data_IF_130458603539
#
_entry.id   IF_130458603539
#
_cell.length_a   1.000
_cell.length_b   1.000
_cell.length_c   1.000
_cell.angle_alpha   90.00
_cell.angle_beta   90.00
_cell.angle_gamma   90.00
#
_symmetry.space_group_name_H-M   'P 1'
#
loop_
_entity.id
_entity.type
_entity.pdbx_description
1 polymer ?
#
# COMPACT_ATOMS: atom_id res chain seq x y z
N UNK A 1 -19.92 14.44 -35.36
CA UNK A 1 -18.56 13.73 -34.85
C UNK A 1 -17.29 14.76 -35.20
N UNK A 2 -17.25 15.51 -36.25
CA UNK A 2 -16.31 16.73 -36.16
C UNK A 2 -16.32 17.72 -35.24
N UNK A 3 -17.26 18.34 -34.59
CA UNK A 3 -17.25 18.95 -33.87
C UNK A 3 -17.03 18.87 -32.94
N UNK A 4 -17.64 17.90 -32.48
CA UNK A 4 -17.18 16.96 -30.38
C UNK A 4 -15.42 17.21 -30.76
N UNK A 5 -14.40 16.47 -32.06
CA UNK A 5 -13.24 16.59 -32.15
C UNK A 5 -12.59 17.95 -31.72
N UNK A 6 -13.42 18.86 -32.49
CA UNK A 6 -12.95 19.94 -32.47
C UNK A 6 -13.13 20.81 -31.31
N UNK A 7 -13.82 20.74 -30.07
CA UNK A 7 -14.21 20.86 -28.68
C UNK A 7 -12.91 20.38 -28.20
N UNK A 8 -12.78 19.09 -28.17
CA UNK A 8 -11.67 18.28 -27.42
C UNK A 8 -10.53 18.80 -27.67
N UNK A 9 -10.09 19.23 -29.06
CA UNK A 9 -8.53 19.59 -29.81
C UNK A 9 -8.21 20.86 -29.12
N UNK A 10 -9.87 21.74 -28.48
CA UNK A 10 -9.18 23.17 -28.58
C UNK A 10 -8.73 22.77 -27.19
N UNK A 11 -9.71 22.41 -26.17
CA UNK A 11 -9.48 22.27 -24.64
C UNK A 11 -7.85 21.44 -24.23
N UNK A 12 -7.77 20.76 -25.47
CA UNK A 12 -6.44 19.71 -25.04
C UNK A 12 -5.15 20.82 -25.81
N UNK A 13 -5.32 21.79 -26.16
CA UNK A 13 -4.35 22.23 -27.25
C UNK A 13 -3.90 23.43 -26.05
N UNK A 14 -5.30 24.08 -25.14
CA UNK A 14 -5.37 25.01 -24.21
C UNK A 14 -4.44 24.85 -22.75
N UNK A 15 -4.63 23.47 -22.67
CA UNK A 15 -4.25 22.75 -21.48
C UNK A 15 -2.39 22.42 -21.51
N UNK A 16 -2.31 22.02 -22.72
CA UNK A 16 -1.16 21.83 -23.14
C UNK A 16 -0.07 22.90 -23.56
N UNK A 17 -0.89 24.07 -23.71
CA UNK A 17 -0.04 25.28 -23.74
C UNK A 17 0.09 26.32 -22.39
N UNK A 18 -0.33 25.98 -21.25
CA UNK A 18 -0.19 26.61 -19.96
C UNK A 18 0.98 25.20 -19.62
N UNK A 19 1.98 25.63 -19.64
CA UNK A 19 3.48 24.47 -19.17
C UNK A 19 3.48 25.31 -17.51
N UNK A 20 2.39 26.03 -16.67
CA UNK A 20 2.71 25.60 -15.33
C UNK A 20 1.41 24.36 -14.77
N UNK A 21 0.71 24.41 -15.53
CA UNK A 21 -0.47 23.13 -15.37
C UNK A 21 0.12 21.91 -15.79
N UNK A 22 1.08 22.05 -16.99
CA UNK A 22 1.32 20.91 -17.40
C UNK A 22 2.79 20.24 -16.61
N UNK A 23 3.80 21.18 -15.86
CA UNK A 23 4.53 20.65 -15.20
C UNK A 23 3.78 20.31 -13.81
N UNK A 24 2.69 20.65 -13.42
CA UNK A 24 2.12 20.35 -12.33
C UNK A 24 1.65 19.08 -12.09
N UNK A 25 0.89 18.82 -13.21
CA UNK A 25 0.62 17.53 -13.79
C UNK A 25 1.35 16.21 -13.75
N UNK A 26 2.71 16.81 -13.80
CA UNK A 26 4.03 15.80 -14.51
C UNK A 26 4.41 15.53 -13.24
N UNK A 27 5.06 16.78 -12.50
CA UNK A 27 6.08 16.73 -11.49
C UNK A 27 6.07 16.26 -10.50
N UNK A 28 4.71 16.78 -10.17
CA UNK A 28 3.79 16.60 -8.43
C UNK A 28 3.70 15.36 -8.02
N UNK A 29 2.82 14.54 -9.28
CA UNK A 29 3.06 12.58 -9.07
C UNK A 29 4.58 12.17 -8.66
N UNK A 30 5.37 12.65 -9.58
CA UNK A 30 6.45 11.83 -9.71
C UNK A 30 7.36 11.99 -8.41
N UNK A 31 7.12 13.64 -7.90
CA UNK A 31 8.01 14.05 -6.97
C UNK A 31 7.48 13.17 -5.14
N UNK A 32 6.05 13.32 -5.46
CA UNK A 32 5.14 12.19 -4.28
C UNK A 32 5.32 10.95 -4.52
N UNK A 33 5.76 10.70 -5.14
CA UNK A 33 5.36 9.11 -5.35
C UNK A 33 7.07 8.83 -4.97
N UNK A 34 7.83 9.63 -5.30
CA UNK A 34 9.44 9.39 -4.78
C UNK A 34 9.44 9.82 -2.74
N UNK A 35 9.18 10.40 -2.78
CA UNK A 35 8.68 11.03 -1.63
C UNK A 35 8.58 10.07 -0.84
N UNK A 36 7.09 9.46 -1.36
CA UNK A 36 6.41 8.33 -0.75
C UNK A 36 6.83 7.21 -0.83
N UNK A 37 7.64 6.39 -1.71
CA UNK A 37 8.40 5.54 -1.67
C UNK A 37 10.01 5.53 -0.79
N UNK A 38 10.44 6.69 -0.62
CA UNK A 38 11.60 6.81 0.34
C UNK A 38 11.28 6.63 2.00
N UNK A 39 9.76 7.59 1.99
CA UNK A 39 9.37 7.95 3.33
C UNK A 39 8.97 6.72 4.01
N UNK A 40 7.94 5.47 3.24
CA UNK A 40 7.47 4.51 3.53
C UNK A 40 8.65 2.96 2.96
N UNK A 41 9.45 3.16 2.10
CA UNK A 41 10.39 1.82 1.76
C UNK A 41 11.18 2.12 2.38
N UNK A 42 11.83 2.29 3.97
CA UNK A 42 12.83 2.24 4.42
C UNK A 42 13.91 3.01 3.91
N UNK A 43 13.89 4.14 4.12
CA UNK A 43 15.33 5.49 3.69
C UNK A 43 16.29 5.35 4.95
N UNK A 44 16.11 3.82 5.61
CA UNK A 44 17.43 3.71 6.69
C UNK A 44 18.01 2.19 6.68
N UNK A 45 17.46 1.62 5.48
CA UNK A 45 18.25 0.37 4.97
C UNK A 45 19.12 0.75 3.89
N UNK A 46 20.37 1.56 4.42
CA UNK A 46 21.79 0.99 3.43
C UNK A 46 22.09 -0.43 4.04
N UNK A 47 22.25 -1.75 3.45
CA UNK A 47 22.87 -2.92 4.32
C UNK A 47 22.66 -3.07 5.35
N UNK A 48 21.44 -3.04 6.45
CA UNK A 48 21.14 -3.32 7.54
C UNK A 48 20.44 -4.70 7.32
N UNK A 49 20.30 -5.55 7.89
CA UNK A 49 20.17 -6.83 8.56
C UNK A 49 18.61 -6.46 8.33
N UNK A 50 17.84 -7.16 7.37
CA UNK A 50 16.23 -7.16 7.37
C UNK A 50 15.44 -7.27 8.20
N UNK A 51 16.10 -8.25 9.40
CA UNK A 51 15.68 -8.96 10.43
C UNK A 51 15.40 -7.98 11.44
N UNK A 52 14.17 -8.04 12.12
CA UNK A 52 13.96 -6.90 13.32
C UNK A 52 14.25 -7.27 14.27
N UNK A 53 15.33 -5.86 15.12
CA UNK A 53 16.01 -6.04 16.13
C UNK A 53 15.30 -6.08 17.44
N UNK A 54 15.71 -7.32 17.91
CA UNK A 54 14.97 -7.70 19.40
C UNK A 54 16.00 -7.52 20.35
N UNK A 55 16.10 -7.08 21.74
CA UNK A 55 16.67 -7.00 22.95
C UNK A 55 16.43 -8.00 23.47
N UNK A 56 17.24 -8.42 24.20
CA UNK A 56 17.17 -9.84 24.94
C UNK A 56 17.91 -10.17 26.05
N UNK A 57 17.52 -9.84 27.44
CA UNK A 57 18.13 -9.61 28.65
C UNK A 57 17.70 -11.11 29.30
N UNK A 58 18.95 -12.16 29.30
CA UNK A 58 18.66 -13.14 30.48
C UNK A 58 19.22 -12.56 31.75
N UNK A 59 18.47 -12.87 32.41
CA UNK A 59 18.30 -12.83 34.07
C UNK A 59 18.68 -14.09 34.53
N UNK A 60 18.63 -15.53 33.88
CA UNK A 60 18.79 -16.89 34.80
C UNK A 60 20.11 -17.28 34.59
N UNK A 61 20.71 -16.92 33.20
CA UNK A 61 21.92 -17.15 32.82
C UNK A 61 22.30 -18.89 33.45
N UNK A 62 21.09 -19.78 32.77
CA UNK A 62 21.25 -21.22 32.95
C UNK A 62 21.78 -21.55 31.10
N UNK A 63 22.08 -22.65 31.27
CA UNK A 63 22.02 -23.49 29.95
C UNK A 63 21.20 -23.07 29.22
N UNK A 64 20.14 -23.77 29.57
CA UNK A 64 18.40 -23.41 28.53
C UNK A 64 18.30 -22.11 28.63
N UNK A 65 18.48 -20.97 29.31
CA UNK A 65 17.92 -19.65 28.52
C UNK A 65 19.14 -19.56 27.39
N UNK A 66 20.23 -19.89 27.40
CA UNK A 66 21.63 -19.82 27.01
C UNK A 66 21.12 -20.77 25.22
N UNK A 67 20.50 -21.41 25.41
CA UNK A 67 19.98 -22.52 23.89
C UNK A 67 18.86 -21.43 23.54
N UNK A 68 18.00 -21.38 24.50
CA UNK A 68 17.01 -19.73 24.02
C UNK A 68 17.47 -18.75 22.88
N UNK A 69 18.45 -18.27 23.55
CA UNK A 69 18.95 -17.02 22.71
C UNK A 69 19.67 -17.83 22.03
N UNK A 70 20.40 -18.79 21.37
CA UNK A 70 21.09 -19.60 20.39
C UNK A 70 19.20 -20.09 19.44
N UNK A 71 18.57 -20.73 19.37
CA UNK A 71 17.31 -20.47 18.96
C UNK A 71 17.03 -19.52 18.31
N UNK A 72 16.72 -18.24 18.90
CA UNK A 72 15.97 -17.42 18.57
C UNK A 72 17.21 -16.42 18.05
N UNK A 73 18.58 -16.48 17.85
CA UNK A 73 19.47 -15.77 17.06
C UNK A 73 19.51 -16.58 15.36
N UNK A 74 19.18 -17.86 15.78
CA UNK A 74 19.21 -18.21 14.04
C UNK A 74 17.87 -18.11 13.23
N UNK A 75 16.94 -17.23 13.89
CA UNK A 75 15.87 -16.94 13.29
C UNK A 75 15.79 -15.97 12.09
N UNK A 76 15.39 -16.12 10.91
CA UNK A 76 15.01 -15.37 10.41
C UNK A 76 14.60 -13.77 9.83
N UNK A 77 13.54 -14.04 11.02
CA UNK A 77 12.99 -12.83 11.15
C UNK A 77 13.12 -11.65 11.98
N UNK A 78 14.13 -12.55 13.21
CA UNK A 78 14.40 -11.42 14.20
C UNK A 78 15.90 -11.82 14.60
N UNK A 79 16.68 -10.36 14.84
CA UNK A 79 17.95 -10.24 14.82
C UNK A 79 17.86 -9.92 16.63
N UNK A 80 18.51 -10.79 17.34
CA UNK A 80 18.49 -10.56 18.87
C UNK A 80 20.26 -9.98 18.80
N UNK A 81 19.98 -8.61 19.98
CA UNK A 81 20.71 -7.61 20.71
C UNK A 81 20.71 -7.93 22.03
N UNK A 82 22.31 -9.04 22.16
CA UNK A 82 22.28 -9.33 23.53
C UNK A 82 23.41 -8.68 23.98
N UNK A 83 23.01 -7.91 24.97
CA UNK A 83 24.16 -6.62 25.55
C UNK A 83 23.46 -7.17 27.12
N UNK A 84 24.49 -7.63 27.44
CA UNK A 84 24.45 -7.94 28.84
C UNK A 84 24.58 -7.04 29.70
N UNK A 85 25.18 -5.75 29.57
CA UNK A 85 24.74 -4.73 30.79
C UNK A 85 23.82 -3.80 30.66
N UNK A 86 22.60 -4.31 29.26
CA UNK A 86 21.51 -3.64 30.19
C UNK A 86 20.41 -4.31 31.17
N UNK A 87 19.84 -2.89 31.67
CA UNK A 87 18.83 -2.88 33.04
C UNK A 87 17.04 -3.05 32.23
N UNK A 88 16.24 -3.55 32.51
CA UNK A 88 15.28 -3.23 32.02
C UNK A 88 14.08 -2.49 31.39
N UNK A 89 14.64 -1.06 32.38
CA UNK A 89 14.03 -0.15 31.56
C UNK A 89 14.98 0.93 30.62
N UNK A 90 16.30 0.14 30.31
CA UNK A 90 17.14 0.51 29.34
C UNK A 90 16.34 -0.04 27.41
N UNK A 91 15.98 -1.29 28.24
CA UNK A 91 14.75 -2.00 27.01
C UNK A 91 13.71 -0.86 26.56
N UNK A 92 12.86 -0.97 27.36
CA UNK A 92 11.61 -0.49 27.81
C UNK A 92 11.85 1.00 26.87
N UNK A 93 13.03 2.06 27.32
CA UNK A 93 13.36 3.06 26.33
C UNK A 93 13.39 2.93 24.89
N UNK A 94 14.52 1.81 24.53
CA UNK A 94 14.58 1.46 23.20
C UNK A 94 13.75 1.03 22.52
N UNK A 95 12.51 0.68 22.76
CA UNK A 95 11.37 0.38 22.03
C UNK A 95 10.24 1.27 22.05
N UNK A 96 10.50 2.11 23.04
CA UNK A 96 9.62 3.31 22.89
C UNK A 96 10.30 4.38 22.18
N UNK A 97 11.84 4.71 22.16
CA UNK A 97 12.46 5.30 21.02
C UNK A 97 12.55 4.42 19.51
N UNK A 98 12.00 3.58 19.24
CA UNK A 98 11.74 2.95 18.09
C UNK A 98 13.44 2.07 17.10
N UNK A 99 14.09 2.15 18.67
CA UNK A 99 15.49 1.19 18.32
C UNK A 99 15.27 -0.47 17.88
N UNK A 100 14.55 -0.76 19.00
CA UNK A 100 14.21 -2.18 18.89
C UNK A 100 12.69 -2.13 18.73
N UNK A 101 12.01 -3.26 17.98
CA UNK A 101 11.17 -3.94 17.32
C UNK A 101 10.41 -4.49 18.86
N UNK A 102 11.08 -4.76 19.85
CA UNK A 102 10.61 -5.39 21.16
C UNK A 102 11.65 -5.95 22.26
N UNK A 103 11.56 -6.12 23.30
CA UNK A 103 12.39 -6.64 23.62
C UNK A 103 11.84 -8.25 24.94
N UNK A 104 12.67 -8.76 24.82
CA UNK A 104 12.69 -10.28 25.93
C UNK A 104 13.69 -10.13 26.88
N UNK A 105 12.79 -10.84 28.27
CA UNK A 105 13.16 -10.65 29.44
C UNK A 105 13.02 -11.82 30.19
N UNK A 106 14.49 -13.08 29.81
CA UNK A 106 13.98 -14.15 30.28
C UNK A 106 14.15 -13.80 31.99
N UNK A 107 13.03 -14.54 33.12
CA UNK A 107 13.48 -14.32 34.76
C UNK A 107 14.12 -15.04 34.87
N UNK A 108 14.89 -14.89 36.50
CA UNK A 108 14.89 -16.06 37.38
C UNK A 108 14.80 -17.07 37.48
N UNK A 109 15.14 -18.64 37.33
CA UNK A 109 14.08 -19.90 37.39
C UNK A 109 13.70 -20.34 36.21
N UNK A 110 14.07 -20.00 34.87
CA UNK A 110 13.52 -20.06 33.93
C UNK A 110 14.01 -21.79 33.46
N UNK A 111 15.57 -21.87 33.47
CA UNK A 111 15.61 -23.19 33.24
C UNK A 111 15.42 -24.31 33.93
N UNK A 112 15.78 -24.09 35.35
CA UNK A 112 14.65 -24.91 36.15
C UNK A 112 13.20 -25.24 35.94
N UNK A 113 11.86 -24.46 35.55
CA UNK A 113 10.98 -24.04 35.17
C UNK A 113 10.52 -24.83 33.74
N UNK A 114 11.06 -25.28 33.34
CA UNK A 114 11.66 -25.98 31.93
C UNK A 114 11.45 -27.66 32.34
N UNK A 115 12.45 -27.72 33.31
CA UNK A 115 13.06 -29.17 33.64
C UNK A 115 11.51 -29.82 34.41
N UNK A 116 11.01 -28.75 34.96
CA UNK A 116 10.03 -29.21 36.04
C UNK A 116 8.40 -28.93 35.90
N UNK A 117 8.60 -28.87 34.37
CA UNK A 117 7.41 -28.35 33.80
C UNK A 117 6.44 -27.48 34.35
N UNK A 118 6.95 -26.70 34.91
CA UNK A 118 6.23 -25.55 35.45
C UNK A 118 6.23 -24.33 34.51
N UNK A 119 5.14 -23.26 34.75
CA UNK A 119 4.78 -22.49 34.08
C UNK A 119 5.61 -20.94 34.24
N UNK A 120 6.49 -20.54 33.75
CA UNK A 120 7.35 -19.70 33.65
C UNK A 120 6.77 -18.48 32.86
N UNK A 121 6.73 -17.14 33.25
CA UNK A 121 6.39 -16.17 32.02
C UNK A 121 7.30 -15.23 31.61
N UNK A 122 7.53 -15.28 30.65
CA UNK A 122 8.58 -14.67 29.60
C UNK A 122 8.12 -13.18 29.71
N UNK A 123 8.92 -12.09 29.82
CA UNK A 123 8.39 -10.65 29.86
C UNK A 123 8.44 -10.38 28.35
N UNK A 124 7.52 -9.87 27.71
CA UNK A 124 8.12 -9.00 26.35
C UNK A 124 7.67 -7.82 26.16
N UNK A 125 8.32 -6.95 26.15
CA UNK A 125 8.12 -5.33 26.11
C UNK A 125 8.38 -5.46 24.43
N UNK A 126 6.73 -4.38 24.00
CA UNK A 126 6.65 -4.48 22.61
C UNK A 126 5.33 -3.13 22.53
N UNK A 127 5.60 -2.30 21.75
CA UNK A 127 4.48 -1.42 21.51
C UNK A 127 3.25 -2.19 20.42
N UNK A 128 1.98 -2.19 20.99
CA UNK A 128 0.98 -3.10 20.54
C UNK A 128 0.18 -1.99 18.99
N UNK A 129 0.91 -0.99 19.11
CA UNK A 129 0.15 0.03 17.79
C UNK A 129 1.26 -0.04 16.93
N UNK A 130 2.47 -1.32 16.80
CA UNK A 130 3.02 -1.43 15.78
C UNK A 130 2.94 -2.95 14.77
N UNK A 131 2.80 -3.18 13.79
CA UNK A 131 2.15 -3.95 12.66
C UNK A 131 3.28 -5.19 12.60
N UNK A 132 5.18 -4.88 13.13
CA UNK A 132 5.62 -5.83 13.93
C UNK A 132 5.74 -6.69 14.78
N UNK A 133 4.79 -6.18 15.53
CA UNK A 133 4.67 -6.67 17.60
C UNK A 133 4.43 -8.60 16.99
N UNK A 134 3.19 -8.72 16.36
CA UNK A 134 2.16 -9.98 16.64
C UNK A 134 3.89 -10.64 16.04
N UNK A 135 3.97 -10.13 14.68
CA UNK A 135 5.77 -10.82 14.64
C UNK A 135 6.38 -11.27 15.10
N UNK A 136 6.93 -10.43 16.19
CA UNK A 136 7.85 -10.80 16.76
C UNK A 136 7.69 -11.74 18.16
N UNK A 137 6.47 -11.14 18.82
CA UNK A 137 5.85 -12.14 19.60
C UNK A 137 5.43 -13.84 19.31
N UNK A 138 5.20 -13.89 18.06
CA UNK A 138 5.03 -14.72 17.85
C UNK A 138 6.21 -15.69 17.49
N UNK A 139 7.28 -15.44 16.83
CA UNK A 139 8.87 -15.46 16.61
C UNK A 139 9.23 -16.28 18.17
N UNK A 140 8.80 -15.58 19.02
CA UNK A 140 9.13 -15.54 20.69
C UNK A 140 8.40 -16.92 21.26
N UNK A 141 7.86 -16.82 20.65
CA UNK A 141 6.99 -18.36 21.33
C UNK A 141 7.46 -19.44 20.51
N UNK A 142 7.06 -19.22 19.38
CA UNK A 142 7.86 -20.74 18.24
C UNK A 142 9.32 -20.94 19.18
N UNK A 143 10.64 -20.20 18.95
CA UNK A 143 11.52 -20.58 19.92
C UNK A 143 11.43 -20.84 20.97
N UNK A 144 10.99 -20.81 21.98
CA UNK A 144 10.23 -20.64 23.71
C UNK A 144 9.66 -22.25 23.61
N UNK A 145 8.49 -22.57 22.44
CA UNK A 145 8.21 -24.09 22.21
C UNK A 145 8.91 -25.09 21.23
N UNK A 146 10.04 -24.87 20.53
CA UNK A 146 10.64 -25.61 20.27
C UNK A 146 11.74 -26.22 21.38
N UNK A 147 12.47 -24.98 22.23
CA UNK A 147 13.46 -25.45 23.47
C UNK A 147 12.81 -26.55 24.23
N UNK A 148 11.47 -26.03 24.44
CA UNK A 148 10.43 -26.46 25.52
C UNK A 148 10.02 -28.58 25.41
N UNK A 149 10.02 -28.19 24.06
CA UNK A 149 9.89 -29.61 23.24
C UNK A 149 10.74 -30.96 22.85
N UNK A 150 12.15 -29.69 22.97
CA UNK A 150 13.53 -30.79 22.94
C UNK A 150 13.87 -30.72 24.29
N UNK A 151 13.90 -30.24 25.84
CA UNK A 151 13.82 -30.20 26.69
C UNK A 151 13.44 -31.59 27.29
N UNK A 152 11.90 -31.56 26.66
CA UNK A 152 11.21 -33.00 27.02
C UNK A 152 11.46 -33.91 26.13
N UNK A 153 12.25 -34.19 25.75
CA UNK A 153 12.46 -35.11 24.67
C UNK A 153 13.69 -35.53 25.56
N UNK A 154 14.87 -34.52 25.76
CA UNK A 154 15.99 -34.83 26.36
C UNK A 154 15.74 -35.29 27.58
N UNK A 155 14.73 -35.02 28.40
CA UNK A 155 14.43 -35.74 29.61
C UNK A 155 14.07 -36.99 29.75
N UNK A 156 13.02 -37.37 28.53
CA UNK A 156 12.45 -38.82 28.68
C UNK A 156 13.84 -40.09 27.88
N UNK A 157 14.62 -39.48 27.26
CA UNK A 157 15.73 -39.87 27.03
C UNK A 157 16.72 -40.42 28.19
N UNK A 158 16.97 -39.05 28.65
CA UNK A 158 17.89 -39.35 30.27
C UNK A 158 17.25 -40.31 31.07
N UNK A 159 15.80 -40.07 31.42
CA UNK A 159 15.02 -41.17 32.47
C UNK A 159 15.27 -42.77 31.58
N UNK A 160 14.76 -42.68 30.09
CA UNK A 160 15.37 -44.23 29.35
C UNK A 160 15.66 -45.11 29.81
N UNK A 161 17.21 -44.54 29.49
CA UNK A 161 18.54 -44.47 29.65
C UNK A 161 19.33 -45.05 30.76
N UNK A 162 18.77 -44.62 31.91
CA UNK A 162 18.81 -44.47 33.57
C UNK A 162 19.57 -43.35 33.70
N UNK A 163 20.60 -42.65 32.27
CA UNK A 163 21.61 -41.63 32.37
C UNK A 163 21.00 -40.91 32.36
N UNK A 164 21.68 -39.75 33.92
CA UNK A 164 21.17 -38.23 33.51
C UNK A 164 22.40 -37.46 32.30
N UNK A 165 23.63 -37.89 32.06
CA UNK A 165 24.23 -37.44 31.63
C UNK A 165 24.07 -37.42 30.16
N UNK A 166 22.93 -38.35 29.47
CA UNK A 166 22.51 -38.32 28.43
C UNK A 166 21.15 -37.25 27.61
N UNK A 167 21.25 -36.29 29.00
CA UNK A 167 20.17 -35.10 28.74
C UNK A 167 21.12 -34.06 27.57
N UNK A 168 22.05 -33.55 27.99
CA UNK A 168 23.08 -32.58 27.05
C UNK A 168 23.16 -33.14 25.57
N UNK A 169 23.55 -34.69 25.31
CA UNK A 169 23.42 -34.75 23.79
C UNK A 169 21.96 -35.02 23.03
N UNK A 170 21.21 -35.50 23.93
CA UNK A 170 19.56 -35.77 23.31
C UNK A 170 19.41 -34.29 23.17
N UNK A 171 18.96 -33.46 23.79
CA UNK A 171 18.89 -32.12 24.08
C UNK A 171 20.04 -31.27 22.53
N UNK A 172 20.91 -31.88 22.48
CA UNK A 172 21.58 -31.32 21.15
C UNK A 172 21.18 -31.93 19.62
N UNK A 173 20.60 -32.81 19.71
CA UNK A 173 19.95 -34.00 18.65
C UNK A 173 18.69 -33.24 18.53
N UNK A 174 18.26 -33.33 19.90
CA UNK A 174 16.51 -32.31 19.33
C UNK A 174 16.72 -31.03 19.21
N UNK A 175 17.17 -30.26 19.50
CA UNK A 175 17.64 -28.77 18.70
C UNK A 175 18.26 -29.27 17.31
N UNK A 176 18.94 -30.22 17.14
CA UNK A 176 19.44 -29.64 15.40
C UNK A 176 18.23 -30.81 14.57
N UNK A 177 17.02 -31.67 15.13
CA UNK A 177 16.24 -31.77 14.58
C UNK A 177 15.55 -30.58 13.83
N UNK A 178 15.27 -29.69 14.49
CA UNK A 178 14.33 -28.43 13.98
C UNK A 178 15.08 -27.98 13.02
N UNK A 179 16.37 -28.21 12.89
CA UNK A 179 16.97 -27.10 11.62
C UNK A 179 16.26 -28.06 10.23
N UNK A 180 16.24 -29.38 10.44
CA UNK A 180 15.82 -29.91 9.35
C UNK A 180 14.47 -31.20 9.80
N UNK A 181 13.20 -30.21 9.37
CA UNK A 181 12.31 -31.14 10.06
C UNK A 181 11.69 -31.80 9.03
N UNK A 182 11.12 -32.67 9.36
CA UNK A 182 10.64 -34.03 8.59
C UNK A 182 9.52 -33.45 7.89
N UNK A 183 8.77 -32.68 8.37
CA UNK A 183 7.70 -31.94 7.32
C UNK A 183 8.35 -30.55 7.22
N UNK A 184 8.14 -30.59 5.80
CA UNK A 184 8.56 -29.06 5.05
C UNK A 184 7.69 -28.36 4.32
N UNK A 185 7.10 -27.01 4.91
CA UNK A 185 5.90 -26.33 4.33
C UNK A 185 6.83 -25.53 3.39
N UNK A 186 6.36 -26.15 1.70
CA UNK A 186 6.86 -25.29 0.75
C UNK A 186 5.67 -24.83 0.54
N UNK A 187 5.95 -23.04 0.89
CA UNK A 187 5.41 -22.03 0.44
C UNK A 187 5.51 -21.64 -1.27
N UNK A 188 4.63 -22.66 -1.81
CA UNK A 188 3.94 -22.29 -3.11
C UNK A 188 3.52 -20.72 -3.46
N UNK A 189 3.72 -20.01 -3.59
CA UNK A 189 2.96 -18.40 -3.50
C UNK A 189 2.11 -18.68 -4.60
N UNK A 190 1.04 -19.20 -4.29
CA UNK A 190 -0.08 -19.02 -5.81
C UNK A 190 -0.21 -17.81 -6.61
N UNK A 191 0.54 -16.73 -6.65
CA UNK A 191 1.12 -15.52 -7.13
C UNK A 191 2.40 -15.44 -7.35
N UNK A 192 3.37 -15.58 -8.31
CA UNK A 192 4.52 -15.75 -8.55
C UNK A 192 4.93 -13.88 -8.23
N UNK A 193 4.97 -13.84 -6.56
CA UNK A 193 5.12 -12.30 -5.87
C UNK A 193 7.01 -12.19 -5.98
N UNK A 194 7.37 -11.48 -6.83
CA UNK A 194 8.80 -11.39 -7.22
C UNK A 194 8.87 -10.38 -5.89
N UNK A 195 9.71 -11.46 -5.22
CA UNK A 195 10.42 -10.56 -3.78
C UNK A 195 11.02 -9.42 -4.40
N UNK A 196 10.08 -8.13 -4.14
CA UNK A 196 10.50 -6.60 -4.48
C UNK A 196 11.18 -6.19 -3.30
N UNK A 197 12.34 -5.47 -3.61
CA UNK A 197 13.09 -5.14 -2.13
C UNK A 197 11.74 -4.14 -1.49
N UNK A 198 12.10 -3.47 -0.24
CA UNK A 198 10.92 -2.49 0.38
C UNK A 198 10.69 -1.63 -0.16
N UNK A 199 11.30 -0.68 -0.97
CA UNK A 199 11.69 0.63 -1.66
C UNK A 199 10.93 -0.05 -2.80
N UNK A 200 10.84 -1.40 -3.43
CA UNK A 200 9.91 -1.56 -4.94
C UNK A 200 8.63 -1.72 -4.55
N UNK A 201 8.33 -2.34 -3.42
CA UNK A 201 6.70 -2.69 -2.98
C UNK A 201 6.53 -1.27 -2.61
N UNK A 202 7.02 -0.34 -1.90
CA UNK A 202 6.48 0.83 -1.31
C UNK A 202 6.40 1.80 -2.71
N UNK A 203 7.26 1.89 -4.23
CA UNK A 203 7.09 2.14 -5.14
C UNK A 203 5.54 1.66 -5.85
N UNK A 204 5.58 0.10 -6.07
CA UNK A 204 4.34 -0.19 -6.53
C UNK A 204 2.87 0.33 -5.79
N UNK A 205 3.07 0.78 -4.69
CA UNK A 205 2.11 0.85 -4.00
C UNK A 205 1.71 2.85 -4.27
N UNK A 206 2.79 2.98 -3.53
CA UNK A 206 2.53 4.64 -3.87
C UNK A 206 2.41 5.55 -5.53
N UNK A 207 2.85 4.36 -6.44
CA UNK A 207 3.05 5.36 -7.47
C UNK A 207 1.94 5.45 -8.37
N UNK A 208 1.00 4.29 -8.38
CA UNK A 208 -0.69 4.17 -8.87
C UNK A 208 -1.39 5.17 -7.99
N UNK A 209 -1.14 5.28 -6.69
CA UNK A 209 -2.24 5.97 -5.68
C UNK A 209 -1.55 7.51 -5.83
N UNK A 210 -0.46 8.35 -6.21
CA UNK A 210 -0.16 9.39 -6.47
C UNK A 210 -0.48 9.51 -8.25
N UNK A 211 -0.09 8.62 -9.03
CA UNK A 211 -1.30 9.10 -9.94
C UNK A 211 -2.44 9.28 -10.00
N UNK A 212 -3.31 8.61 -9.20
CA UNK A 212 -4.58 8.61 -9.18
C UNK A 212 -5.35 9.74 -8.69
N UNK A 213 -4.70 10.44 -7.33
CA UNK A 213 -4.85 11.87 -6.72
C UNK A 213 -4.52 12.72 -7.22
N UNK A 214 -3.45 13.05 -8.04
CA UNK A 214 -2.88 13.79 -8.82
C UNK A 214 -3.53 14.16 -10.13
N UNK A 215 -4.54 12.90 -10.97
CA UNK A 215 -5.03 12.84 -12.08
C UNK A 215 -6.06 13.83 -11.47
N UNK A 216 -6.92 13.66 -10.38
CA UNK A 216 -8.08 14.38 -10.02
C UNK A 216 -7.72 15.78 -9.79
N UNK A 217 -6.55 16.20 -8.74
CA UNK A 217 -5.98 17.37 -8.98
C UNK A 217 -5.64 18.75 -10.32
N UNK A 218 -5.51 17.43 -11.53
CA UNK A 218 -5.48 18.05 -12.91
C UNK A 218 -7.20 18.66 -13.18
N UNK A 219 -7.85 17.63 -12.67
CA UNK A 219 -9.26 18.51 -13.22
C UNK A 219 -9.64 19.79 -12.57
N UNK A 220 -8.67 20.45 -11.67
CA UNK A 220 -8.86 22.02 -11.32
C UNK A 220 -8.66 22.82 -13.17
N UNK A 221 -7.74 22.72 -13.47
CA UNK A 221 -7.98 23.23 -15.35
C UNK A 221 -8.62 22.63 -16.04
N UNK A 222 -8.97 21.54 -16.08
CA UNK A 222 -10.49 20.64 -16.87
C UNK A 222 -11.50 21.68 -16.91
N UNK A 223 -12.18 21.56 -15.37
CA UNK A 223 -13.17 22.03 -14.98
C UNK A 223 -13.28 23.79 -14.93
N UNK A 224 -11.97 23.91 -14.60
CA UNK A 224 -11.98 25.74 -14.88
C UNK A 224 -12.51 26.51 -16.35
N UNK A 225 -11.92 25.54 -17.66
CA UNK A 225 -11.92 25.92 -19.05
C UNK A 225 -13.78 25.95 -19.09
N UNK A 226 -14.60 25.15 -18.47
CA UNK A 226 -15.74 25.06 -18.31
C UNK A 226 -17.03 26.40 -17.81
N UNK A 227 -15.98 26.21 -16.89
CA UNK A 227 -16.45 28.08 -16.17
C UNK A 227 -16.24 28.99 -16.48
N UNK A 228 -14.97 29.27 -17.37
CA UNK A 228 -14.65 30.09 -17.93
C UNK A 228 -15.35 30.65 -19.11
N UNK A 229 -15.73 29.32 -20.03
CA UNK A 229 -16.75 29.46 -21.26
C UNK A 229 -17.91 29.81 -20.99
N UNK A 230 -18.06 29.60 -19.91
CA UNK A 230 -19.49 30.27 -19.54
C UNK A 230 -19.60 31.50 -18.80
N UNK A 231 -18.79 32.18 -18.11
CA UNK A 231 -19.03 32.86 -17.98
C UNK A 231 -18.30 34.04 -19.04
N UNK A 232 -17.67 33.84 -19.88
CA UNK A 232 -17.13 34.39 -21.06
C UNK A 232 -18.40 34.32 -22.39
N UNK A 233 -19.67 34.18 -22.22
CA UNK A 233 -20.46 33.69 -22.73
C UNK A 233 -20.36 32.87 -23.85
N UNK A 234 -18.81 32.26 -24.32
CA UNK A 234 -18.63 31.31 -25.32
C UNK A 234 -19.44 30.27 -25.48
N UNK A 235 -20.29 29.72 -24.17
CA UNK A 235 -20.58 28.55 -24.32
C UNK A 235 -21.98 28.83 -25.23
N UNK A 236 -22.44 29.91 -24.82
CA UNK A 236 -23.79 30.55 -25.28
C UNK A 236 -23.67 30.77 -26.97
N UNK A 237 -22.62 31.19 -27.59
CA UNK A 237 -22.34 31.38 -29.00
C UNK A 237 -21.93 30.14 -29.80
N UNK A 238 -21.58 28.76 -29.06
CA UNK A 238 -21.70 27.70 -29.55
C UNK A 238 -22.95 26.94 -29.47
N UNK A 239 -24.06 26.98 -29.13
CA UNK A 239 -25.30 26.91 -28.53
C UNK A 239 -26.20 27.33 -29.52
N UNK A 240 -25.94 28.93 -30.72
CA UNK A 240 -26.60 29.29 -31.55
C UNK A 240 -25.73 28.32 -33.14
N UNK A 241 -25.08 27.42 -32.82
CA UNK A 241 -24.49 26.86 -33.88
C UNK A 241 -25.20 25.15 -33.83
N UNK A 242 -25.33 24.92 -35.06
CA UNK A 242 -26.21 23.87 -34.80
C UNK A 242 -25.34 22.63 -34.09
N UNK A 243 -25.03 22.79 -32.65
CA UNK A 243 -23.93 21.82 -31.91
C UNK A 243 -25.12 21.42 -30.49
N UNK A 244 -25.45 20.55 -30.39
CA UNK A 244 -26.47 20.02 -29.46
C UNK A 244 -25.54 20.17 -28.27
N UNK A 245 -26.02 20.56 -26.72
CA UNK A 245 -25.36 20.52 -25.60
C UNK A 245 -24.69 18.99 -25.16
N UNK A 246 -25.36 18.07 -25.79
CA UNK A 246 -24.62 16.60 -25.32
C UNK A 246 -23.13 16.73 -25.97
N UNK A 247 -23.48 17.47 -27.40
CA UNK A 247 -21.66 17.59 -28.48
C UNK A 247 -21.01 18.48 -27.58
N UNK A 248 -21.50 19.15 -26.89
CA UNK A 248 -20.34 20.07 -26.30
C UNK A 248 -19.94 19.41 -24.73
N UNK A 249 -20.54 18.88 -24.49
CA UNK A 249 -20.46 18.08 -22.51
C UNK A 249 -19.36 17.23 -23.27
N UNK A 250 -19.90 16.16 -24.39
CA UNK A 250 -19.01 15.04 -24.73
C UNK A 250 -17.50 15.41 -25.25
N UNK A 251 -17.16 16.56 -26.07
CA UNK A 251 -16.19 17.23 -26.18
C UNK A 251 -15.43 17.46 -25.01
N UNK A 252 -16.00 18.25 -24.22
CA UNK A 252 -15.21 18.45 -23.26
C UNK A 252 -14.71 17.01 -22.44
N UNK A 253 -15.89 16.29 -22.18
CA UNK A 253 -15.18 14.83 -21.45
C UNK A 253 -14.35 14.15 -22.01
N UNK A 254 -14.13 14.12 -23.62
CA UNK A 254 -13.23 13.36 -24.54
C UNK A 254 -12.02 14.47 -24.06
N UNK A 255 -11.83 15.74 -24.23
CA UNK A 255 -10.62 16.46 -24.21
C UNK A 255 -9.87 16.05 -21.87
N UNK A 256 -10.66 16.07 -21.29
CA UNK A 256 -10.30 15.63 -19.77
C UNK A 256 -9.82 14.41 -19.98
N UNK A 257 -10.50 13.20 -20.93
CA UNK A 257 -10.01 11.79 -20.60
C UNK A 257 -8.76 11.71 -21.68
N UNK A 258 -8.81 12.27 -22.76
CA UNK A 258 -7.41 11.82 -23.34
C UNK A 258 -6.14 12.85 -22.55
N UNK A 259 -6.34 13.48 -21.89
CA UNK A 259 -5.84 14.31 -21.04
C UNK A 259 -5.15 13.66 -19.94
N UNK A 260 -5.86 13.15 -18.66
CA UNK A 260 -5.76 12.20 -17.71
C UNK A 260 -5.19 10.61 -18.52
N UNK A 261 -5.82 10.33 -19.22
CA UNK A 261 -5.09 8.89 -20.00
C UNK A 261 -3.66 8.93 -20.23
N UNK A 262 -3.48 10.34 -21.07
CA UNK A 262 -2.39 10.61 -21.49
C UNK A 262 -1.18 10.91 -20.70
N UNK A 263 -1.00 11.65 -19.31
CA UNK A 263 -0.73 11.18 -18.06
C UNK A 263 -0.59 10.27 -17.28
N UNK A 264 -1.19 9.38 -17.55
CA UNK A 264 -1.17 7.83 -16.75
C UNK A 264 -0.24 7.10 -17.57
N UNK A 265 -0.45 7.16 -18.86
CA UNK A 265 0.36 6.44 -19.66
C UNK A 265 2.09 6.79 -19.42
N UNK A 266 2.59 8.52 -19.64
CA UNK A 266 3.90 8.81 -18.96
C UNK A 266 3.75 8.98 -17.43
N UNK A 267 3.51 9.04 -16.56
CA UNK A 267 3.34 8.37 -15.10
C UNK A 267 4.05 6.65 -15.06
N UNK A 268 3.17 5.56 -15.51
CA UNK A 268 3.27 4.28 -15.98
C UNK A 268 4.53 3.92 -16.66
N UNK A 269 5.56 4.77 -17.67
CA UNK A 269 6.29 4.32 -18.21
C UNK A 269 7.55 5.30 -17.18
N UNK A 270 7.42 6.06 -16.79
CA UNK A 270 8.27 6.95 -15.85
C UNK A 270 8.12 5.40 -14.35
N UNK A 271 7.05 5.40 -14.14
CA UNK A 271 7.22 4.43 -13.24
C UNK A 271 7.91 2.91 -13.05
N UNK A 272 7.57 2.38 -13.90
CA UNK A 272 8.42 1.24 -14.90
C UNK A 272 9.76 1.74 -15.19
N UNK A 273 10.33 2.68 -15.74
CA UNK A 273 12.05 3.14 -16.01
C UNK A 273 12.54 3.25 -15.05
N UNK A 274 11.95 4.35 -14.07
CA UNK A 274 13.03 4.68 -13.08
C UNK A 274 12.71 4.16 -11.69
N UNK A 275 11.45 3.35 -11.34
CA UNK A 275 10.84 2.94 -9.90
C UNK A 275 11.06 1.49 -10.09
N UNK A 276 10.97 0.96 -11.11
CA UNK A 276 11.04 -0.46 -11.61
C UNK A 276 9.69 -1.64 -11.31
N UNK A 277 8.39 -0.69 -11.13
CA UNK A 277 7.11 -0.66 -11.02
C UNK A 277 7.00 -1.70 -12.46
N UNK A 278 6.52 -2.64 -12.35
CA UNK A 278 6.10 -3.65 -13.51
C UNK A 278 4.65 -3.73 -14.18
N UNK A 279 4.18 -2.21 -14.43
CA UNK A 279 3.15 -2.12 -14.95
C UNK A 279 3.03 -2.46 -16.77
N UNK A 280 3.91 -3.25 -17.38
CA UNK A 280 3.93 -4.02 -18.52
C UNK A 280 3.45 -5.67 -18.11
N UNK A 281 3.28 -6.20 -17.20
CA UNK A 281 3.74 -6.83 -17.08
C UNK A 281 1.99 -8.00 -17.87
N UNK A 282 1.07 -7.22 -17.61
CA UNK A 282 0.07 -7.89 -18.74
C UNK A 282 -0.60 -6.38 -19.44
N UNK A 283 0.33 -5.93 -20.31
CA UNK A 283 -0.31 -4.47 -20.62
C UNK A 283 -1.62 -3.95 -20.82
N UNK A 284 -2.49 -5.72 -21.66
CA UNK A 284 -4.01 -4.72 -21.81
C UNK A 284 -4.19 -4.93 -20.52
N UNK A 285 -4.53 -5.69 -19.47
CA UNK A 285 -5.38 -5.04 -18.44
C UNK A 285 -4.69 -3.81 -17.49
N UNK A 286 -3.66 -3.34 -17.93
CA UNK A 286 -3.11 -2.23 -17.11
C UNK A 286 -3.81 -1.17 -18.07
N UNK A 287 -3.60 -0.98 -19.03
CA UNK A 287 -4.48 -0.22 -20.14
C UNK A 287 -6.22 -0.02 -20.18
N UNK A 288 -6.51 -1.03 -19.99
CA UNK A 288 -8.00 -0.81 -19.47
C UNK A 288 -8.10 -0.59 -17.90
N UNK A 289 -7.75 -0.36 -16.86
CA UNK A 289 -7.41 -0.16 -15.45
C UNK A 289 -7.38 1.33 -16.15
N UNK A 290 -6.25 1.65 -16.31
CA UNK A 290 -5.80 3.00 -16.50
C UNK A 290 -7.44 4.13 -17.63
N UNK A 291 -7.99 3.38 -18.87
CA UNK A 291 -8.71 3.86 -18.63
C UNK A 291 -10.15 3.91 -18.35
N UNK A 292 -10.61 3.19 -17.85
CA UNK A 292 -11.61 3.07 -16.90
C UNK A 292 -11.30 4.14 -15.77
N UNK A 293 -10.21 4.22 -14.88
CA UNK A 293 -9.87 5.27 -13.95
C UNK A 293 -10.15 6.59 -14.81
N UNK A 294 -9.45 6.71 -15.73
CA UNK A 294 -9.18 8.21 -16.78
C UNK A 294 -10.72 8.40 -17.52
N UNK A 295 -11.95 7.40 -17.56
CA UNK A 295 -12.76 7.95 -18.10
C UNK A 295 -14.00 8.34 -16.38
N UNK A 296 -13.29 7.25 -15.42
CA UNK A 296 -14.44 7.72 -14.08
C UNK A 296 -13.95 8.89 -13.55
N UNK A 297 -12.80 9.75 -13.53
CA UNK A 297 -11.80 11.09 -13.01
C UNK A 297 -12.25 12.23 -13.74
N UNK A 298 -12.50 11.85 -15.31
CA UNK A 298 -12.57 12.90 -16.53
C UNK A 298 -14.33 13.25 -16.26
N UNK A 299 -15.25 12.03 -15.85
CA UNK A 299 -17.06 12.49 -15.79
C UNK A 299 -16.67 12.93 -14.32
N UNK A 300 -16.00 12.91 -13.42
CA UNK A 300 -16.16 13.25 -12.31
C UNK A 300 -16.01 14.73 -12.59
N UNK A 301 -14.37 15.21 -13.20
CA UNK A 301 -14.41 16.64 -13.74
C UNK A 301 -15.27 17.49 -13.98
N UNK A 302 -15.87 16.48 -15.60
CA UNK A 302 -16.92 17.22 -16.11
C UNK A 302 -17.79 17.46 -14.63
N UNK A 303 -18.69 16.95 -14.21
CA UNK A 303 -19.83 17.06 -13.22
C UNK A 303 -19.46 18.21 -12.03
N UNK A 304 -18.14 18.25 -11.69
CA UNK A 304 -17.45 19.64 -11.05
C UNK A 304 -17.76 20.93 -11.77
N UNK A 305 -17.66 20.62 -13.18
CA UNK A 305 -17.18 21.90 -13.70
C UNK A 305 -18.67 22.65 -14.58
N UNK A 306 -19.87 21.48 -14.23
CA UNK A 306 -21.14 21.73 -14.64
C UNK A 306 -22.01 22.61 -13.37
N UNK A 307 -21.26 21.81 -11.79
CA UNK A 307 -21.69 22.62 -10.78
C UNK A 307 -21.26 24.03 -10.21
N UNK A 308 -19.38 23.61 -10.58
CA UNK A 308 -19.02 25.18 -10.17
C UNK A 308 -19.51 26.45 -10.86
N UNK A 309 -19.68 27.60 -10.06
CA UNK A 309 -19.87 28.92 -10.60
C UNK A 309 -18.80 29.63 -11.05
N UNK A 310 -17.83 29.55 -10.24
CA UNK A 310 -16.33 30.71 -10.09
C UNK A 310 -15.03 29.76 -10.22
N UNK A 311 -14.03 30.28 -10.28
CA UNK A 311 -12.58 29.65 -10.70
C UNK A 311 -12.31 28.87 -8.96
N UNK A 312 -12.59 30.07 -8.46
CA UNK A 312 -12.07 29.70 -6.66
C UNK A 312 -12.94 28.26 -5.97
N UNK A 313 -14.33 28.64 -6.64
CA UNK A 313 -15.36 27.27 -6.13
C UNK A 313 -14.50 26.08 -6.91
N UNK A 314 -14.28 25.76 -8.15
CA UNK A 314 -14.05 24.74 -9.17
C UNK A 314 -12.48 24.02 -8.12
N UNK A 315 -11.91 25.06 -7.86
CA UNK A 315 -10.45 24.23 -6.82
C UNK A 315 -10.97 24.13 -5.67
N UNK A 316 -11.90 24.42 -4.71
CA UNK A 316 -12.46 23.60 -3.48
C UNK A 316 -13.34 22.53 -3.82
N UNK A 317 -14.24 22.63 -5.26
CA UNK A 317 -15.23 21.49 -5.61
C UNK A 317 -13.71 20.37 -6.20
N UNK A 318 -12.49 20.55 -6.84
CA UNK A 318 -12.28 19.45 -6.70
C UNK A 318 -11.32 19.16 -5.66
N UNK A 319 -10.67 19.78 -4.70
CA UNK A 319 -9.55 19.47 -3.63
C UNK A 319 -10.49 18.43 -2.88
N UNK A 320 -11.38 18.43 -2.60
CA UNK A 320 -12.53 17.58 -1.31
C UNK A 320 -12.27 16.41 -2.38
N UNK A 321 -12.68 16.09 -3.13
CA UNK A 321 -12.64 14.52 -3.80
C UNK A 321 -11.39 14.26 -4.01
N UNK A 322 -10.43 14.97 -4.31
CA UNK A 322 -9.10 14.59 -4.52
C UNK A 322 -8.22 14.39 -3.05
N UNK A 323 -8.66 14.60 -2.14
CA UNK A 323 -8.27 14.28 -0.85
C UNK A 323 -8.93 12.98 -0.17
N UNK A 324 -10.03 13.24 -0.32
CA UNK A 324 -11.51 12.33 0.39
C UNK A 324 -11.34 10.90 -0.47
N UNK A 325 -11.62 10.71 -1.27
CA UNK A 325 -11.42 9.56 -2.17
C UNK A 325 -10.33 8.94 -2.47
N UNK A 326 -9.54 10.07 -2.43
CA UNK A 326 -7.65 8.70 -1.96
C UNK A 326 -7.54 8.50 -0.63
N UNK A 327 -7.70 9.59 -0.21
CA UNK A 327 -7.76 8.71 1.64
C UNK A 327 -8.54 7.60 1.50
N UNK A 328 -9.57 7.64 1.26
CA UNK A 328 -10.00 6.98 1.56
C UNK A 328 -10.07 5.12 0.88
N UNK A 329 -9.60 5.76 -0.56
CA UNK A 329 -9.76 4.84 -1.42
C UNK A 329 -8.06 4.16 -1.39
N UNK A 330 -7.68 4.28 -0.38
CA UNK A 330 -5.80 4.00 -0.03
C UNK A 330 -5.08 3.85 -0.85
N UNK A 331 -5.06 5.03 -1.62
CA UNK A 331 -3.62 6.20 -2.51
C UNK A 331 -2.57 6.23 -1.69
N UNK A 332 -3.03 6.45 -0.09
CA UNK A 332 -1.80 7.05 0.23
C UNK A 332 -1.07 5.75 1.40
N UNK A 333 -2.13 4.59 1.74
CA UNK A 333 -1.55 3.69 2.64
C UNK A 333 -2.78 2.55 1.88
N UNK A 334 -2.09 1.02 2.04
CA UNK A 334 -2.96 0.07 1.35
C UNK A 334 -4.06 -0.20 2.36
N UNK A 335 -5.34 -0.43 1.26
CA UNK A 335 -6.59 -0.74 2.74
C UNK A 335 -6.19 -1.83 3.38
N UNK A 336 -5.71 -2.78 2.90
CA UNK A 336 -5.52 -4.09 3.43
C UNK A 336 -4.34 -4.03 5.00
N UNK A 337 -3.72 -2.89 5.02
CA UNK A 337 -3.53 -2.56 6.85
C UNK A 337 -4.35 -2.08 7.47
N UNK A 338 -5.48 -1.62 7.35
CA UNK A 338 -7.09 -1.25 7.98
C UNK A 338 -7.88 -2.23 8.37
N UNK A 339 -8.89 -1.81 9.31
CA UNK A 339 -9.71 -2.93 9.85
C UNK A 339 -10.60 -3.40 8.74
N UNK A 340 -11.64 -4.23 8.77
CA UNK A 340 -12.60 -4.69 7.86
C UNK A 340 -13.24 -3.92 7.27
N UNK A 341 -13.85 -3.10 8.64
CA UNK A 341 -14.93 -1.61 8.25
C UNK A 341 -14.60 -0.93 7.39
N UNK A 342 -12.89 -0.59 7.39
CA UNK A 342 -12.99 0.59 7.27
C UNK A 342 -12.45 0.41 5.52
N UNK A 343 -12.25 -0.95 5.22
CA UNK A 343 -11.79 -1.70 3.99
C UNK A 343 -13.68 -1.44 2.94
N UNK A 344 -14.07 -1.85 3.75
CA UNK A 344 -15.72 -2.05 3.04
C UNK A 344 -16.45 -0.59 2.81
N UNK A 345 -16.23 0.51 3.52
CA UNK A 345 -16.22 1.92 3.41
C UNK A 345 -15.05 2.46 2.24
N UNK A 346 -14.36 2.31 2.29
CA UNK A 346 -12.66 2.68 1.47
C UNK A 346 -13.58 2.25 -0.45
N UNK A 347 -13.92 1.00 -0.63
CA UNK A 347 -14.81 0.68 -1.42
C UNK A 347 -16.05 1.47 -2.10
N UNK A 348 -15.91 2.48 -1.47
CA UNK A 348 -17.41 3.73 -1.71
C UNK A 348 -16.63 4.18 -2.69
N UNK A 349 -15.25 4.64 -2.32
CA UNK A 349 -14.36 5.63 -3.31
C UNK A 349 -14.30 4.63 -4.41
N UNK A 350 -14.15 5.03 -5.85
CA UNK A 350 -13.60 4.61 -7.12
C UNK A 350 -11.94 4.61 -7.25
N UNK A 351 -11.25 5.34 -6.30
CA UNK A 351 -9.86 5.14 -6.11
C UNK A 351 -9.71 3.90 -5.65
N UNK A 352 -10.16 3.43 -4.84
CA UNK A 352 -9.87 1.96 -4.20
C UNK A 352 -10.18 0.91 -5.30
N UNK A 353 -11.29 1.15 -5.73
CA UNK A 353 -11.23 0.60 -7.23
C UNK A 353 -10.19 0.04 -8.09
N UNK A 354 -9.72 1.74 -8.51
CA UNK A 354 -8.41 1.68 -9.34
C UNK A 354 -7.23 0.93 -9.05
N UNK A 355 -7.18 1.52 -7.50
CA UNK A 355 -5.58 0.60 -6.66
C UNK A 355 -5.76 -0.49 -6.75
N UNK A 356 -6.79 -1.49 -6.40
CA UNK A 356 -7.44 -2.76 -6.66
C UNK A 356 -6.46 -3.45 -8.16
N UNK A 357 -7.49 -2.85 -9.14
CA UNK A 357 -6.79 -2.89 -10.36
C UNK A 357 -5.48 -2.95 -10.45
N UNK A 358 -4.52 -1.97 -10.14
CA UNK A 358 -3.38 -1.73 -10.83
C UNK A 358 -2.97 -2.72 -9.51
N UNK A 359 -2.74 -2.72 -8.09
CA UNK A 359 -1.95 -3.76 -7.56
C UNK A 359 -2.49 -5.19 -7.89
N UNK A 360 -3.44 -5.40 -8.15
CA UNK A 360 -3.52 -6.72 -8.98
C UNK A 360 -2.69 -7.12 -10.07
N UNK A 361 -2.18 -6.32 -10.78
CA UNK A 361 -1.33 -6.96 -11.97
C UNK A 361 -0.23 -5.63 -10.79
N UNK A 362 0.63 -5.26 -10.51
CA UNK A 362 1.65 -4.65 -9.85
C UNK A 362 1.97 -5.80 -8.97
N UNK A 363 1.38 -5.39 -8.10
CA UNK A 363 1.77 -6.52 -6.47
C UNK A 363 1.75 -7.71 -6.45
N UNK A 364 0.24 -7.83 -6.76
CA UNK A 364 0.07 -9.26 -6.90
C UNK A 364 0.53 -10.53 -7.87
N UNK A 365 0.67 -9.71 -9.12
CA UNK A 365 0.78 -9.92 -10.20
C UNK A 365 -0.42 -11.18 -10.75
N UNK A 366 -1.33 -11.10 -11.03
CA UNK A 366 -2.40 -11.54 -11.33
C UNK A 366 -2.60 -11.02 -12.94
N UNK A 367 -3.65 -12.00 -13.65
CA UNK A 367 -3.59 -11.96 -15.26
C UNK A 367 -4.98 -11.02 -15.07
N UNK A 368 -5.27 -10.86 -16.62
CA UNK A 368 -6.15 -9.99 -17.42
C UNK A 368 -7.65 -10.03 -16.56
N UNK A 369 -8.12 -11.25 -16.04
CA UNK A 369 -9.67 -11.50 -15.77
C UNK A 369 -9.78 -10.52 -14.17
N UNK A 370 -8.47 -10.46 -13.16
CA UNK A 370 -8.40 -10.03 -12.15
C UNK A 370 -9.01 -8.44 -11.75
N UNK A 371 -8.68 -7.63 -13.45
CA UNK A 371 -8.88 -6.39 -13.61
C UNK A 371 -10.32 -6.00 -13.85
N UNK A 372 -10.96 -7.28 -14.45
CA UNK A 372 -12.46 -6.93 -15.12
C UNK A 372 -13.56 -6.07 -14.45
N UNK A 373 -13.75 -6.50 -12.69
CA UNK A 373 -14.63 -6.31 -12.01
C UNK A 373 -14.08 -4.67 -11.16
N UNK A 374 -13.06 -4.30 -11.39
CA UNK A 374 -12.30 -2.93 -11.20
C UNK A 374 -12.68 -2.00 -12.16
N UNK A 375 -12.41 -2.76 -13.23
CA UNK A 375 -13.08 -1.66 -14.90
C UNK A 375 -13.99 -1.90 -14.74
N UNK A 376 -15.04 -2.61 -14.42
CA UNK A 376 -16.54 -2.33 -14.76
C UNK A 376 -17.25 -1.04 -13.53
N UNK A 377 -16.78 -1.59 -12.29
CA UNK A 377 -16.96 -0.67 -11.23
C UNK A 377 -16.94 1.14 -11.53
N UNK A 378 -15.42 0.80 -11.90
CA UNK A 378 -15.04 2.71 -12.62
C UNK A 378 -15.80 3.06 -13.24
N UNK A 379 -16.25 2.15 -14.64
CA UNK A 379 -16.91 2.61 -15.77
C UNK A 379 -18.27 2.54 -14.81
N UNK A 380 -19.18 2.10 -14.04
CA UNK A 380 -20.21 2.35 -13.52
C UNK A 380 -20.34 3.80 -12.73
N UNK A 381 -19.12 4.01 -12.02
CA UNK A 381 -18.90 5.19 -11.67
C UNK A 381 -19.12 6.32 -12.76
N UNK A 382 -18.28 6.10 -13.92
CA UNK A 382 -18.19 7.59 -15.25
C UNK A 382 -19.36 7.35 -15.60
N UNK A 383 -20.36 6.59 -15.61
CA UNK A 383 -21.64 6.82 -16.18
C UNK A 383 -22.36 7.25 -15.16
N UNK A 384 -22.29 7.20 -14.13
CA UNK A 384 -23.31 7.94 -12.93
C UNK A 384 -22.71 9.33 -13.00
N UNK A 385 -21.54 9.59 -12.86
CA UNK A 385 -21.01 11.15 -12.54
C UNK A 385 -21.32 11.64 -14.74
N UNK A 386 -21.04 10.96 -15.35
CA UNK A 386 -21.69 11.49 -16.67
C UNK A 386 -23.00 11.71 -16.59
N UNK A 387 -23.46 10.88 -16.34
CA UNK A 387 -25.44 11.28 -16.37
C UNK A 387 -25.63 12.46 -15.31
N UNK A 388 -25.28 12.50 -14.19
CA UNK A 388 -25.29 13.88 -13.13
C UNK A 388 -24.70 14.97 -13.53
N UNK A 389 -23.69 14.71 -14.48
CA UNK A 389 -23.10 15.93 -15.21
C UNK A 389 -24.63 16.76 -16.42
N UNK A 390 -24.57 15.68 -17.33
CA UNK A 390 -25.92 16.14 -18.13
C UNK A 390 -27.00 16.74 -17.84
N UNK A 391 -27.62 15.59 -17.00
CA UNK A 391 -28.99 16.16 -16.47
C UNK A 391 -29.07 17.78 -15.80
N UNK A 392 -27.97 17.87 -14.82
CA UNK A 392 -27.53 19.02 -14.25
C UNK A 392 -27.33 19.99 -15.06
N UNK A 393 -26.59 19.92 -16.17
CA UNK A 393 -26.23 21.11 -17.09
C UNK A 393 -27.84 21.16 -18.32
N UNK A 394 -28.76 20.66 -18.28
CA UNK A 394 -29.83 20.84 -18.81
C UNK A 394 -30.86 21.41 -17.67
N UNK A 395 -31.19 21.26 -16.00
CA UNK A 395 -31.66 22.01 -15.30
C UNK A 395 -30.93 23.16 -15.14
N UNK A 396 -29.86 23.57 -15.23
CA UNK A 396 -29.48 24.92 -15.14
C UNK A 396 -29.99 25.99 -15.88
N UNK A 397 -30.29 25.86 -17.13
CA UNK A 397 -30.76 27.08 -17.99
C UNK A 397 -32.59 26.99 -18.06
N UNK A 398 -32.98 26.35 -17.06
CA UNK A 398 -34.42 26.57 -16.73
C UNK A 398 -34.46 27.74 -15.98
N UNK A 399 -33.95 28.31 -15.17
CA UNK A 399 -34.00 29.41 -14.48
C UNK A 399 -33.19 30.38 -14.50
#
# INVERSE_FOLDING_TARGET
MIRILDIAQKDLLQILRDRKTFMFLLIMPIAFTLFFSIAFGGAGQSNSDARLPVGFLDQDQSALSGELATVLAGSTVIRLDQNAQRVPADLDKLVADEKMAAAVIIPVGYGQSILDGTLLKLTAIADPSKPATPTVQNEILIGGERLTSAARIAQIAAQTAQDPSAFDPALAAALAAWQNPPIRLDRTASVAVKVQSPNAMSAAHSSPGMMLQFAIAGLITAATILVTERKSRSLQRLLTTATSRVHILVGHYLAMFALIFAQFVVLMLFGKIFLGVDYLRVPAATLLVAAAAAACISALGLLIGVFARSEEQTIVLVMIPMFVLSGLGGAWMPLEYTGPTFQTIGHASPIAWAMDGFQNIVIRGLGFNSVLIPAAVLMGYALLFFALAVWRFWSAEEK
#
